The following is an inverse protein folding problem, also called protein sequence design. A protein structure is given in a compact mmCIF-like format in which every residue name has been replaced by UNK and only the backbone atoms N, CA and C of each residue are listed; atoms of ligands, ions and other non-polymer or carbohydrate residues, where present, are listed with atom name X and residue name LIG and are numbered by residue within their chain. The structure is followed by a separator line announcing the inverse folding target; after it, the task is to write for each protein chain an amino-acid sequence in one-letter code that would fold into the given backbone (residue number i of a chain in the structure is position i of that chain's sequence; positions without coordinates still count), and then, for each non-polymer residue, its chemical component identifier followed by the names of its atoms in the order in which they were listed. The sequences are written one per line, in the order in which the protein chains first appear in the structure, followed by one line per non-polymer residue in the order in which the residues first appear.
data_IF_181221802773
#
_entry.id   IF_181221802773
#
_cell.length_a   1.000
_cell.length_b   1.000
_cell.length_c   1.000
_cell.angle_alpha   90.00
_cell.angle_beta   90.00
_cell.angle_gamma   90.00
#
_symmetry.space_group_name_H-M   'P 1'
#
loop_
_entity.id
_entity.type
_entity.pdbx_description
1 polymer ?
#
# COMPACT_ATOMS: atom_id res chain seq x y z
N UNK A 1 5.20 -89.13 42.49
CA UNK A 1 4.92 -89.82 41.71
C UNK A 1 6.55 -88.79 41.03
N UNK A 2 7.48 -89.83 40.50
CA UNK A 2 8.85 -89.07 40.16
C UNK A 2 8.15 -88.53 38.71
N UNK A 3 9.44 -87.50 38.65
CA UNK A 3 10.42 -86.98 37.22
C UNK A 3 10.48 -85.63 36.99
N UNK A 4 11.05 -84.99 36.93
CA UNK A 4 13.01 -84.88 36.38
C UNK A 4 13.22 -83.99 35.03
N UNK A 5 13.58 -83.03 35.08
CA UNK A 5 14.55 -82.47 33.91
C UNK A 5 13.35 -82.10 32.68
N UNK A 6 13.44 -80.46 32.50
CA UNK A 6 14.99 -80.37 31.74
C UNK A 6 15.22 -78.65 31.31
N UNK A 7 16.47 -78.45 31.59
CA UNK A 7 16.75 -77.10 31.40
C UNK A 7 16.94 -76.98 29.83
N UNK A 8 16.54 -75.68 29.15
CA UNK A 8 16.55 -74.94 28.16
C UNK A 8 16.91 -73.46 27.77
N UNK A 9 18.57 -73.19 28.02
CA UNK A 9 18.88 -71.55 28.20
C UNK A 9 18.69 -71.38 26.01
N UNK A 10 17.66 -70.64 25.97
CA UNK A 10 17.89 -70.04 24.22
C UNK A 10 17.48 -68.84 24.12
N UNK A 11 18.32 -67.49 24.29
CA UNK A 11 18.36 -66.22 23.60
C UNK A 11 17.06 -65.48 23.09
N UNK A 12 17.64 -64.41 23.57
CA UNK A 12 16.21 -63.09 23.08
C UNK A 12 16.80 -62.80 21.66
N UNK A 13 15.84 -62.24 20.95
CA UNK A 13 15.75 -61.42 19.72
C UNK A 13 15.24 -59.89 20.14
N UNK A 14 15.86 -58.92 20.75
CA UNK A 14 15.31 -57.96 20.99
C UNK A 14 15.20 -57.48 19.53
N UNK A 15 13.52 -57.11 19.48
CA UNK A 15 13.16 -56.43 18.24
C UNK A 15 13.03 -54.54 18.18
N UNK A 16 13.99 -54.45 17.92
CA UNK A 16 14.08 -53.05 18.16
C UNK A 16 12.95 -52.61 16.67
N UNK A 17 11.68 -52.02 17.60
CA UNK A 17 10.80 -50.91 16.63
C UNK A 17 11.48 -49.80 16.55
N UNK A 18 12.04 -49.36 15.13
CA UNK A 18 12.49 -47.75 14.85
C UNK A 18 10.97 -47.19 14.59
N UNK A 19 10.79 -46.43 15.29
CA UNK A 19 9.32 -45.63 15.36
C UNK A 19 9.96 -44.01 14.44
N UNK A 20 9.59 -44.39 13.03
CA UNK A 20 10.32 -42.85 12.58
C UNK A 20 9.07 -42.08 12.26
N UNK A 21 9.73 -41.07 13.65
CA UNK A 21 9.03 -39.76 13.92
C UNK A 21 9.35 -39.08 12.71
N UNK A 22 7.86 -38.59 11.63
CA UNK A 22 7.88 -38.34 10.56
C UNK A 22 8.18 -36.62 11.64
N UNK A 23 8.94 -35.70 11.20
CA UNK A 23 8.75 -34.17 11.61
C UNK A 23 7.84 -33.59 10.35
N UNK A 24 7.31 -33.72 10.49
CA UNK A 24 6.53 -32.41 9.40
C UNK A 24 6.87 -31.05 9.96
N UNK A 25 8.39 -30.56 9.42
CA UNK A 25 8.17 -29.40 9.37
C UNK A 25 7.66 -28.60 8.27
N UNK A 26 6.69 -27.79 8.63
CA UNK A 26 5.72 -27.04 8.17
C UNK A 26 6.84 -26.16 8.20
N UNK A 27 7.11 -26.00 7.18
CA UNK A 27 8.52 -25.06 6.54
C UNK A 27 7.99 -23.30 6.61
N UNK A 28 7.89 -22.48 7.73
CA UNK A 28 7.10 -21.33 8.05
C UNK A 28 8.25 -20.85 6.38
N UNK A 29 7.40 -20.36 5.16
CA UNK A 29 7.94 -19.61 4.56
C UNK A 29 7.68 -18.21 5.23
N UNK A 30 9.03 -17.87 5.73
CA UNK A 30 9.12 -16.37 6.06
C UNK A 30 9.89 -16.00 4.79
N UNK A 31 8.51 -15.36 3.76
CA UNK A 31 9.14 -14.79 2.73
C UNK A 31 10.04 -13.47 2.63
N UNK A 32 10.74 -13.67 2.52
CA UNK A 32 12.19 -12.65 2.65
C UNK A 32 11.18 -11.17 2.20
N UNK A 33 11.47 -10.09 2.39
CA UNK A 33 11.03 -9.14 2.34
C UNK A 33 11.35 -8.82 0.84
N UNK A 34 10.33 -9.23 0.22
CA UNK A 34 10.64 -8.87 -1.46
C UNK A 34 10.90 -7.43 -1.73
N UNK A 35 12.32 -7.01 -1.99
CA UNK A 35 12.63 -5.52 -2.32
C UNK A 35 11.37 -4.97 -3.50
N UNK A 36 10.50 -5.29 -2.85
CA UNK A 36 9.55 -4.71 -4.38
C UNK A 36 9.78 -3.21 -4.85
N UNK A 37 10.16 -2.71 -6.16
CA UNK A 37 10.47 -1.55 -6.48
C UNK A 37 9.66 -0.91 -6.22
N UNK A 38 9.95 0.76 -5.37
CA UNK A 38 8.83 1.38 -5.03
C UNK A 38 8.49 1.87 -6.06
N UNK A 39 6.91 2.34 -6.84
CA UNK A 39 6.31 2.51 -7.45
C UNK A 39 5.63 3.91 -7.26
N UNK A 40 5.91 5.60 -7.68
CA UNK A 40 4.87 6.39 -7.70
C UNK A 40 4.34 6.68 -8.54
N UNK A 41 3.08 7.30 -8.48
CA UNK A 41 1.57 7.45 -8.66
C UNK A 41 1.74 9.01 -8.25
N UNK A 42 0.84 9.04 -9.57
CA UNK A 42 0.74 11.02 -9.28
C UNK A 42 -1.20 10.63 -9.29
N UNK A 43 -1.68 11.48 -8.03
CA UNK A 43 -2.57 11.15 -7.43
C UNK A 43 -3.78 12.68 -7.03
N UNK A 44 -5.03 12.76 -7.26
CA UNK A 44 -5.62 13.78 -6.86
C UNK A 44 -6.26 12.70 -5.51
N UNK A 45 -6.11 13.43 -4.39
CA UNK A 45 -6.28 12.93 -2.64
C UNK A 45 -7.71 13.00 -2.72
N UNK A 46 -8.74 12.27 -2.26
CA UNK A 46 -10.30 12.57 -2.01
C UNK A 46 -10.31 12.47 -0.16
N UNK A 47 -9.38 11.69 0.37
CA UNK A 47 -9.51 11.40 1.70
C UNK A 47 -8.61 10.68 2.47
N UNK A 48 -8.39 11.01 3.50
CA UNK A 48 -7.86 10.14 4.54
C UNK A 48 -8.49 9.72 5.29
N UNK A 49 -8.85 8.40 5.42
CA UNK A 49 -9.95 7.37 6.93
C UNK A 49 -9.28 6.57 7.55
N UNK A 50 -8.95 6.26 9.20
CA UNK A 50 -8.35 5.21 9.63
C UNK A 50 -7.20 5.13 8.82
N UNK A 51 -6.38 3.89 8.12
CA UNK A 51 -5.13 3.92 7.48
C UNK A 51 -5.02 3.95 5.69
N UNK A 52 -6.26 4.45 5.31
CA UNK A 52 -6.55 3.97 4.24
C UNK A 52 -7.29 5.54 3.45
N UNK A 53 -5.99 5.49 2.36
CA UNK A 53 -6.09 7.17 1.52
C UNK A 53 -6.74 6.81 0.41
N UNK A 54 -7.84 7.22 0.24
CA UNK A 54 -8.79 7.57 -0.98
C UNK A 54 -8.50 8.78 -2.49
N UNK A 55 -8.24 8.44 -3.18
CA UNK A 55 -7.26 8.86 -4.36
C UNK A 55 -7.63 8.75 -6.17
N UNK A 56 -7.94 9.56 -6.87
CA UNK A 56 -8.24 9.13 -8.44
C UNK A 56 -6.80 8.98 -9.04
N UNK A 57 -6.79 8.59 -9.91
CA UNK A 57 -5.47 9.07 -11.11
C UNK A 57 -5.40 10.59 -11.55
N UNK A 58 -4.61 11.12 -11.65
CA UNK A 58 -4.13 12.63 -11.61
C UNK A 58 -3.94 12.53 -13.46
N UNK A 59 -4.50 13.43 -14.05
CA UNK A 59 -4.55 13.87 -15.07
C UNK A 59 -4.67 15.46 -15.26
N UNK A 60 -3.89 15.93 -16.82
CA UNK A 60 -4.06 17.76 -16.95
C UNK A 60 -5.60 17.70 -17.72
N UNK A 61 -6.11 18.24 -17.00
CA UNK A 61 -7.67 18.61 -17.66
C UNK A 61 -7.49 18.60 -19.50
N UNK A 62 -6.37 19.59 -19.92
CA UNK A 62 -6.22 19.33 -21.56
C UNK A 62 -6.83 18.12 -22.01
N UNK A 63 -5.97 17.33 -21.24
CA UNK A 63 -5.80 15.57 -22.39
C UNK A 63 -6.67 14.80 -22.14
N UNK A 64 -8.63 15.39 -21.38
CA UNK A 64 -9.45 14.57 -21.27
C UNK A 64 -10.54 14.61 -22.34
N UNK A 65 -10.60 15.30 -23.67
CA UNK A 65 -11.34 15.40 -24.25
C UNK A 65 -10.77 15.86 -25.78
N UNK A 66 -9.90 16.19 -25.78
CA UNK A 66 -9.10 16.86 -27.03
C UNK A 66 -9.79 18.41 -27.65
N UNK A 67 -8.76 19.49 -27.75
CA UNK A 67 -9.20 20.15 -28.31
C UNK A 67 -10.33 21.22 -28.23
N UNK A 68 -11.05 21.42 -26.62
CA UNK A 68 -11.62 22.60 -26.04
C UNK A 68 -10.48 23.35 -25.48
N UNK A 69 -10.98 24.77 -25.55
CA UNK A 69 -9.86 26.02 -24.62
C UNK A 69 -10.44 25.72 -23.36
N UNK A 70 -9.43 24.63 -22.51
CA UNK A 70 -9.44 24.99 -20.72
C UNK A 70 -9.16 26.77 -20.52
N UNK A 71 -9.85 26.82 -19.72
CA UNK A 71 -9.45 28.43 -19.26
C UNK A 71 -8.27 28.29 -18.64
N UNK A 72 -7.75 27.14 -17.69
CA UNK A 72 -6.52 26.79 -17.21
C UNK A 72 -5.88 25.65 -17.50
N UNK A 73 -4.84 25.27 -17.56
CA UNK A 73 -4.23 23.68 -17.62
C UNK A 73 -4.23 23.77 -15.71
N UNK A 74 -4.87 22.35 -15.42
CA UNK A 74 -5.02 21.95 -14.09
C UNK A 74 -4.53 20.53 -13.92
N UNK A 75 -3.85 19.88 -12.94
CA UNK A 75 -4.02 18.62 -12.54
C UNK A 75 -5.32 18.34 -11.72
N UNK A 76 -6.08 16.95 -12.57
CA UNK A 76 -7.25 17.14 -11.97
C UNK A 76 -7.30 15.30 -11.75
N UNK A 77 -8.07 15.47 -11.04
CA UNK A 77 -8.77 13.13 -10.46
C UNK A 77 -9.77 12.95 -11.12
N UNK A 78 -9.73 11.99 -12.22
CA UNK A 78 -10.00 11.19 -13.00
C UNK A 78 -10.08 9.55 -13.29
N UNK A 79 -11.57 9.40 -13.29
CA UNK A 79 -11.94 8.02 -12.90
C UNK A 79 -12.46 7.34 -12.32
N UNK A 80 -12.40 6.55 -12.02
CA UNK A 80 -12.95 5.27 -10.96
C UNK A 80 -11.91 5.58 -9.33
N UNK A 81 -12.76 6.13 -8.16
CA UNK A 81 -12.46 5.81 -6.87
C UNK A 81 -11.46 4.84 -6.56
N UNK A 82 -10.15 4.58 -6.44
CA UNK A 82 -8.89 4.02 -6.04
C UNK A 82 -8.60 4.20 -4.11
N UNK A 83 -8.26 3.00 -3.76
CA UNK A 83 -7.47 3.31 -1.90
C UNK A 83 -6.36 2.45 -2.36
N UNK A 84 -6.04 2.86 -0.98
CA UNK A 84 -4.57 2.55 -0.74
C UNK A 84 -3.96 2.36 0.58
N UNK A 85 -3.86 1.76 1.95
CA UNK A 85 -3.05 1.40 2.79
C UNK A 85 -2.00 2.32 2.82
N UNK A 86 -2.18 3.63 4.44
CA UNK A 86 -0.65 3.70 4.46
C UNK A 86 -0.04 2.95 5.51
N UNK A 87 1.47 3.11 5.22
CA UNK A 87 2.85 2.32 5.92
C UNK A 87 2.54 3.12 7.75
N UNK A 88 2.87 2.64 8.55
CA UNK A 88 2.75 3.07 9.97
C UNK A 88 3.36 4.29 10.03
N UNK A 89 4.85 3.90 9.39
CA UNK A 89 5.66 5.24 9.11
C UNK A 89 5.52 6.09 8.01
N UNK A 90 4.49 5.92 7.42
CA UNK A 90 4.22 6.67 5.94
C UNK A 90 4.52 8.47 6.39
N UNK A 91 4.92 9.17 5.43
CA UNK A 91 5.47 10.88 5.66
C UNK A 91 4.54 11.59 5.01
N UNK A 92 4.32 12.51 5.19
CA UNK A 92 3.58 13.91 4.80
C UNK A 92 4.56 15.19 4.49
N UNK A 93 4.31 15.53 3.19
CA UNK A 93 4.69 16.75 2.78
C UNK A 93 4.24 17.50 1.71
N UNK A 94 4.16 18.91 2.24
CA UNK A 94 3.20 20.22 1.58
C UNK A 94 4.67 20.73 0.90
N UNK A 95 4.45 20.99 -0.32
CA UNK A 95 5.15 21.87 -1.55
C UNK A 95 5.35 23.10 -0.98
N UNK A 96 6.40 23.51 -0.54
CA UNK A 96 6.62 24.86 -0.13
C UNK A 96 6.11 26.06 -1.26
N UNK A 97 5.28 26.79 -0.64
CA UNK A 97 4.83 28.11 -1.35
C UNK A 97 5.41 29.19 -1.77
N UNK A 98 6.33 29.45 -1.64
CA UNK A 98 7.88 30.38 -1.56
C UNK A 98 8.58 29.88 -3.04
N UNK A 99 8.90 28.43 -3.20
CA UNK A 99 9.58 28.35 -4.11
C UNK A 99 9.28 26.88 -4.87
N UNK A 100 8.00 26.58 -4.79
CA UNK A 100 7.69 25.06 -5.22
C UNK A 100 8.49 24.28 -5.24
N UNK A 101 9.77 23.94 -4.44
CA UNK A 101 10.86 22.79 -4.48
C UNK A 101 11.16 22.44 -3.40
N UNK A 102 11.10 23.40 -2.16
CA UNK A 102 11.23 22.67 -1.43
C UNK A 102 10.01 21.82 -0.43
N UNK A 103 10.19 21.14 -0.10
CA UNK A 103 9.16 19.99 0.83
C UNK A 103 9.43 20.24 2.54
N UNK A 104 8.56 20.84 2.80
CA UNK A 104 8.00 20.95 4.11
C UNK A 104 7.03 19.58 4.84
N UNK A 105 8.00 18.80 5.96
CA UNK A 105 7.75 17.61 5.99
C UNK A 105 6.33 17.82 7.09
N UNK A 106 5.04 17.50 7.52
CA UNK A 106 3.95 17.75 7.92
C UNK A 106 3.37 16.60 9.20
N UNK A 107 2.57 16.31 9.88
CA UNK A 107 1.60 15.71 10.31
C UNK A 107 0.88 14.97 9.65
N UNK A 108 0.35 14.04 9.67
CA UNK A 108 -0.76 13.46 9.57
C UNK A 108 -2.06 13.91 9.39
N UNK A 109 -2.08 14.75 11.46
CA UNK A 109 -3.24 15.24 11.34
C UNK A 109 -3.52 16.66 10.34
N UNK A 110 -2.38 17.46 10.37
CA UNK A 110 -2.51 19.03 9.76
C UNK A 110 -2.74 18.21 7.90
N UNK A 111 -2.03 17.44 7.72
CA UNK A 111 -2.07 17.25 5.87
C UNK A 111 -3.58 17.14 5.87
N UNK A 112 -4.32 15.90 7.02
CA UNK A 112 -5.65 15.43 6.72
C UNK A 112 -6.96 16.35 6.73
N UNK A 113 -6.03 17.59 7.41
CA UNK A 113 -7.12 19.23 7.71
C UNK A 113 -7.08 19.62 6.50
N UNK A 114 -6.05 20.05 5.78
CA UNK A 114 -5.71 20.58 4.49
C UNK A 114 -6.69 19.71 3.38
N UNK A 115 -6.47 18.59 3.13
CA UNK A 115 -7.40 17.90 2.34
C UNK A 115 -9.09 18.53 2.66
N UNK A 116 -9.26 18.71 3.71
CA UNK A 116 -11.00 19.07 4.22
C UNK A 116 -10.59 20.18 3.96
N UNK A 117 -10.07 21.23 4.07
CA UNK A 117 -10.63 22.38 4.23
C UNK A 117 -10.13 23.47 2.89
N UNK A 118 -8.75 22.99 2.85
CA UNK A 118 -8.06 24.08 2.07
C UNK A 118 -8.24 23.61 0.22
N UNK A 119 -7.89 22.15 0.68
CA UNK A 119 -7.91 21.24 -0.65
C UNK A 119 -9.26 20.68 -0.94
N UNK A 120 -10.15 20.79 -0.38
CA UNK A 120 -11.20 20.47 -0.33
C UNK A 120 -11.68 19.55 -1.98
N UNK A 121 -11.92 18.45 -2.04
CA UNK A 121 -12.31 17.66 -2.95
C UNK A 121 -13.64 18.14 -3.75
N UNK A 122 -13.91 18.56 -5.06
CA UNK A 122 -14.81 19.12 -5.73
C UNK A 122 -15.04 17.97 -7.17
N UNK A 123 -16.60 17.96 -7.25
CA UNK A 123 -16.81 17.33 -8.70
C UNK A 123 -17.33 17.96 -9.51
N UNK A 124 -16.65 18.00 -10.67
CA UNK A 124 -17.02 18.96 -11.65
C UNK A 124 -17.34 18.90 -12.99
N UNK A 125 -18.13 19.38 -13.71
CA UNK A 125 -18.87 18.96 -14.86
C UNK A 125 -18.37 19.60 -16.06
N UNK A 126 -17.68 19.70 -16.90
CA UNK A 126 -17.10 20.49 -17.87
C UNK A 126 -17.13 20.06 -19.21
N UNK A 127 -17.22 20.73 -20.63
CA UNK A 127 -17.36 19.78 -21.43
C UNK A 127 -17.56 18.73 -21.73
N UNK A 128 -18.72 18.19 -21.14
CA UNK A 128 -19.17 16.88 -20.74
C UNK A 128 -18.37 15.50 -20.19
N UNK A 129 -17.02 16.31 -19.56
CA UNK A 129 -16.44 15.49 -18.74
C UNK A 129 -16.71 15.54 -17.23
N UNK A 130 -16.52 14.63 -16.37
CA UNK A 130 -16.89 14.56 -14.95
C UNK A 130 -15.21 14.91 -14.44
N UNK A 131 -14.67 15.13 -13.85
CA UNK A 131 -13.44 15.34 -13.27
C UNK A 131 -13.55 15.86 -11.87
N UNK A 132 -12.56 15.65 -10.46
CA UNK A 132 -12.23 16.19 -9.55
C UNK A 132 -11.15 16.98 -9.04
N UNK A 133 -11.81 18.36 -8.75
CA UNK A 133 -10.61 19.10 -8.33
C UNK A 133 -9.93 18.70 -6.97
N UNK A 134 -8.93 19.06 -6.40
CA UNK A 134 -8.52 19.05 -4.81
C UNK A 134 -6.89 19.04 -4.98
N UNK A 135 -6.32 18.52 -3.99
CA UNK A 135 -5.22 18.18 -3.59
C UNK A 135 -4.27 17.40 -4.75
N UNK A 136 -3.64 17.80 -5.56
CA UNK A 136 -2.54 16.58 -6.53
C UNK A 136 -1.08 16.92 -5.47
N UNK A 137 -1.07 14.97 -5.73
CA UNK A 137 0.04 14.68 -4.75
C UNK A 137 0.67 13.79 -5.81
N UNK A 138 1.92 13.51 -5.26
CA UNK A 138 2.37 12.34 -5.83
C UNK A 138 3.17 10.95 -4.42
N UNK A 139 2.21 9.78 -4.72
CA UNK A 139 2.47 8.97 -3.79
C UNK A 139 3.61 7.79 -3.67
N UNK A 140 4.41 7.57 -3.01
CA UNK A 140 5.19 6.39 -3.33
C UNK A 140 4.95 5.26 -2.57
N UNK A 141 4.45 4.04 -3.39
CA UNK A 141 3.60 2.94 -2.47
C UNK A 141 4.80 1.71 -2.75
N UNK A 142 4.96 1.34 -1.75
CA UNK A 142 6.17 0.05 -1.49
C UNK A 142 4.98 -0.99 -0.56
N UNK A 143 5.27 -2.33 -1.23
CA UNK A 143 4.82 -3.29 -0.96
C UNK A 143 3.36 -3.60 -0.52
N UNK A 144 2.92 -3.17 -1.73
CA UNK A 144 1.55 -2.28 -1.47
C UNK A 144 0.81 -1.35 -1.31
N UNK A 145 2.05 -0.60 0.09
CA UNK A 145 1.15 0.12 1.26
C UNK A 145 2.13 2.04 1.22
N UNK A 146 1.57 3.04 0.84
CA UNK A 146 1.93 4.02 0.94
C UNK A 146 2.69 4.30 1.53
N UNK A 147 4.14 4.82 1.62
CA UNK A 147 5.17 5.43 2.46
C UNK A 147 5.30 6.65 2.33
N UNK A 148 4.70 7.29 1.43
CA UNK A 148 5.34 8.58 1.11
C UNK A 148 3.81 9.48 0.76
N UNK A 149 3.82 10.56 1.15
CA UNK A 149 2.64 11.49 0.38
C UNK A 149 3.29 12.60 0.13
N UNK A 150 3.63 13.32 -1.16
CA UNK A 150 4.26 14.87 -1.17
C UNK A 150 2.86 15.27 -2.65
N UNK A 151 2.54 16.68 -1.59
CA UNK A 151 1.89 17.38 -2.39
C UNK A 151 2.97 17.91 -3.34
N UNK A 152 1.82 17.74 -5.18
CA UNK A 152 2.16 18.21 -6.24
C UNK A 152 1.71 19.92 -6.52
N UNK A 153 2.45 20.35 -6.80
CA UNK A 153 2.22 22.04 -7.32
C UNK A 153 1.18 21.64 -8.86
N UNK A 154 -0.10 22.46 -8.31
CA UNK A 154 -1.00 22.47 -9.95
C UNK A 154 -1.08 23.92 -10.35
N UNK A 155 -0.41 24.10 -11.89
CA UNK A 155 -0.28 25.03 -12.65
C UNK A 155 -1.54 26.05 -12.28
#
# INVERSE_FOLDING_TARGET
MNKNKKNFITLKPVAVFTAAAITITAGACLSQPSNAKAASRTAVISSIKGNTLKYRKCVNNTRLKGKEDWQWENLVGYGKLKKVTLAKNCRFYFLSMYDLKTLKKTSRKTFKREIKTTYKTAKNHENGVVFYSGMAVKLTIKNGKCTKVVQQYQP
#
